data_IF_458103930503
#
_entry.id   IF_458103930503
#
_cell.length_a   1.000
_cell.length_b   1.000
_cell.length_c   1.000
_cell.angle_alpha   90.00
_cell.angle_beta   90.00
_cell.angle_gamma   90.00
#
_symmetry.space_group_name_H-M   'P 1'
#
loop_
_entity.id
_entity.type
_entity.pdbx_description
1 polymer ?
#
# COMPACT_ATOMS: atom_id res chain seq x y z
N UNK A 1 33.20 -25.21 42.73
CA UNK A 1 33.12 -24.11 41.56
C UNK A 1 32.32 -25.38 40.65
N UNK A 2 31.02 -24.66 40.29
CA UNK A 2 30.01 -25.06 39.50
C UNK A 2 30.39 -24.48 38.27
N UNK A 3 30.74 -25.14 36.94
CA UNK A 3 31.04 -24.69 36.02
C UNK A 3 29.82 -24.16 35.11
N UNK A 4 29.33 -23.48 34.29
CA UNK A 4 27.97 -23.04 33.57
C UNK A 4 28.27 -24.00 32.38
N UNK A 5 26.64 -24.14 32.78
CA UNK A 5 26.20 -24.68 31.38
C UNK A 5 26.00 -23.24 30.12
N UNK A 6 26.93 -23.39 29.25
CA UNK A 6 26.53 -22.01 27.75
C UNK A 6 25.24 -22.95 27.00
N UNK A 7 24.01 -22.58 27.22
CA UNK A 7 22.85 -23.06 26.59
C UNK A 7 22.97 -22.16 25.52
N UNK A 8 23.50 -23.19 24.07
CA UNK A 8 23.70 -22.23 22.54
C UNK A 8 21.78 -21.88 22.21
N UNK A 9 22.06 -20.75 21.79
CA UNK A 9 20.84 -20.40 21.06
C UNK A 9 20.68 -20.74 19.81
N UNK A 10 19.70 -21.68 19.83
CA UNK A 10 19.22 -22.00 18.17
C UNK A 10 18.84 -20.68 17.34
N UNK A 11 19.67 -20.22 16.53
CA UNK A 11 19.36 -19.35 15.31
C UNK A 11 18.74 -20.19 14.28
N UNK A 12 17.19 -20.30 15.05
CA UNK A 12 16.04 -20.73 13.40
C UNK A 12 15.49 -19.42 13.21
N UNK A 13 16.01 -18.69 11.90
CA UNK A 13 15.72 -17.54 11.33
C UNK A 13 15.14 -18.03 10.18
N UNK A 14 13.60 -18.40 10.06
CA UNK A 14 13.16 -18.55 8.71
C UNK A 14 12.96 -17.33 7.59
N UNK A 15 13.55 -17.25 6.96
CA UNK A 15 13.70 -16.29 6.37
C UNK A 15 13.02 -15.96 5.56
N UNK A 16 11.80 -15.39 4.98
CA UNK A 16 10.54 -15.55 4.33
C UNK A 16 11.44 -14.49 3.50
N UNK A 17 11.18 -14.52 1.92
CA UNK A 17 12.25 -13.83 1.19
C UNK A 17 11.28 -13.01 0.66
N UNK A 18 11.10 -11.27 1.31
CA UNK A 18 10.58 -10.31 1.06
C UNK A 18 11.20 -9.81 -0.06
N UNK A 19 10.42 -10.16 -1.18
CA UNK A 19 10.39 -9.35 -2.61
C UNK A 19 9.54 -8.05 -2.67
N UNK A 20 10.05 -6.90 -2.24
CA UNK A 20 9.83 -5.63 -2.63
C UNK A 20 8.99 -5.66 -3.68
N UNK A 21 8.07 -5.18 -3.97
CA UNK A 21 7.06 -5.67 -5.22
C UNK A 21 7.47 -4.44 -6.31
N UNK A 22 8.24 -3.80 -6.20
CA UNK A 22 8.97 -2.95 -6.99
C UNK A 22 10.19 -3.54 -7.98
N UNK A 23 9.75 -3.32 -9.07
CA UNK A 23 10.59 -3.99 -10.37
C UNK A 23 12.26 -3.70 -10.54
N UNK A 24 13.14 -4.26 -10.55
CA UNK A 24 14.74 -3.64 -10.18
C UNK A 24 15.11 -3.32 -9.08
N UNK A 25 14.41 -3.50 -7.89
CA UNK A 25 14.80 -3.19 -6.59
C UNK A 25 16.05 -4.18 -6.29
N UNK A 26 16.99 -3.36 -5.56
CA UNK A 26 18.03 -4.66 -5.48
C UNK A 26 17.18 -4.92 -3.88
N UNK A 27 18.15 -6.52 -3.51
CA UNK A 27 17.74 -7.90 -2.39
C UNK A 27 18.11 -6.85 -1.18
N UNK A 28 16.89 -6.38 -0.87
CA UNK A 28 17.00 -6.00 1.33
C UNK A 28 16.75 -7.07 1.96
N UNK A 29 17.56 -7.49 2.75
CA UNK A 29 16.98 -8.03 3.40
C UNK A 29 16.14 -7.83 5.00
N UNK A 30 14.88 -8.18 5.25
CA UNK A 30 14.19 -7.62 6.00
C UNK A 30 13.85 -8.85 7.49
N UNK A 31 13.86 -7.77 8.48
CA UNK A 31 13.51 -8.82 10.23
C UNK A 31 12.30 -8.91 10.52
N UNK A 32 11.51 -8.29 9.34
CA UNK A 32 10.19 -8.15 9.99
C UNK A 32 9.39 -9.62 10.10
N UNK A 33 8.98 -10.11 11.30
CA UNK A 33 8.34 -11.43 11.77
C UNK A 33 7.04 -11.23 11.34
N UNK A 34 6.45 -10.39 10.58
CA UNK A 34 5.01 -10.70 10.28
C UNK A 34 4.97 -10.17 8.90
N UNK A 35 4.09 -11.15 8.02
CA UNK A 35 3.76 -10.47 6.90
C UNK A 35 2.97 -9.40 6.79
N UNK A 36 3.15 -8.02 5.79
CA UNK A 36 2.80 -7.28 5.55
C UNK A 36 1.13 -7.91 4.78
N UNK A 37 -0.09 -7.39 5.03
CA UNK A 37 -1.35 -7.70 4.09
C UNK A 37 -1.52 -6.65 3.08
N UNK A 38 -1.37 -5.68 3.34
CA UNK A 38 -1.50 -4.83 2.44
C UNK A 38 -0.30 -4.26 2.09
N UNK A 39 0.08 -3.72 0.61
CA UNK A 39 1.23 -3.06 -0.06
C UNK A 39 0.70 -1.64 0.71
N UNK A 40 2.24 -0.51 0.33
CA UNK A 40 1.91 0.38 0.75
C UNK A 40 1.05 1.42 -0.52
N UNK A 41 0.42 2.05 0.04
CA UNK A 41 -0.76 2.93 -1.40
C UNK A 41 0.07 3.87 -2.12
N UNK A 42 -0.27 4.79 -2.88
CA UNK A 42 0.38 5.58 -3.55
C UNK A 42 0.35 6.93 -2.75
N UNK A 43 1.63 7.23 -2.58
CA UNK A 43 2.79 8.03 -2.17
C UNK A 43 1.67 9.21 -1.76
N UNK A 44 1.21 10.33 -3.25
CA UNK A 44 0.38 10.92 -3.86
C UNK A 44 -1.30 10.97 -4.06
N UNK A 45 -1.40 9.58 -3.86
CA UNK A 45 -3.24 9.43 -4.21
C UNK A 45 -3.84 10.49 -3.88
N UNK A 46 -3.44 10.71 -2.30
CA UNK A 46 -4.65 12.21 -2.12
C UNK A 46 -4.30 13.55 -2.79
N UNK A 47 -3.40 13.95 -3.10
CA UNK A 47 -3.04 15.06 -3.69
C UNK A 47 -3.70 15.00 -5.40
N UNK A 48 -3.50 13.57 -6.37
CA UNK A 48 -3.63 13.11 -7.48
C UNK A 48 -5.04 12.99 -7.61
N UNK A 49 -5.68 12.07 -6.65
CA UNK A 49 -7.39 11.92 -6.85
C UNK A 49 -7.84 13.10 -6.43
N UNK A 50 -7.81 13.93 -5.34
CA UNK A 50 -8.26 15.21 -5.64
C UNK A 50 -7.99 16.26 -6.43
N UNK A 51 -6.97 16.60 -7.44
CA UNK A 51 -7.30 17.15 -8.05
C UNK A 51 -7.65 16.81 -9.39
N UNK A 52 -7.55 15.10 -9.88
CA UNK A 52 -8.63 14.65 -10.89
C UNK A 52 -10.63 15.01 -10.44
N UNK A 53 -10.47 14.85 -9.62
CA UNK A 53 -12.33 14.96 -9.26
C UNK A 53 -12.14 16.14 -9.54
N UNK A 54 -11.55 16.98 -8.85
CA UNK A 54 -12.12 18.64 -9.12
C UNK A 54 -12.02 19.05 -11.27
N UNK A 55 -10.64 18.37 -11.53
CA UNK A 55 -11.16 18.56 -13.04
C UNK A 55 -11.98 18.02 -13.85
N UNK A 56 -12.85 16.76 -12.78
CA UNK A 56 -13.29 16.14 -13.72
C UNK A 56 -12.56 15.02 -14.65
N UNK A 57 -11.40 14.97 -14.21
CA UNK A 57 -10.77 13.84 -15.46
C UNK A 57 -11.60 12.25 -15.40
N UNK A 58 -10.88 11.59 -16.64
CA UNK A 58 -11.87 10.61 -17.16
C UNK A 58 -11.55 9.08 -16.15
N UNK A 59 -10.40 9.05 -16.09
CA UNK A 59 -10.09 8.14 -14.94
C UNK A 59 -10.29 8.11 -13.51
N UNK A 60 -10.75 9.16 -13.28
CA UNK A 60 -11.29 9.42 -11.72
C UNK A 60 -12.67 9.02 -12.34
N UNK A 61 -13.52 9.19 -12.81
CA UNK A 61 -15.07 9.25 -13.06
C UNK A 61 -15.26 7.91 -13.34
N UNK A 62 -14.69 7.19 -13.71
CA UNK A 62 -14.85 5.65 -14.32
C UNK A 62 -14.71 5.31 -12.75
N UNK A 63 -13.48 5.21 -12.35
CA UNK A 63 -13.23 5.00 -10.76
C UNK A 63 -14.65 5.56 -9.76
N UNK A 64 -15.43 6.55 -9.88
CA UNK A 64 -16.35 6.97 -9.22
C UNK A 64 -17.90 6.23 -9.47
N UNK A 65 -17.40 6.01 -10.67
CA UNK A 65 -19.07 5.45 -11.38
C UNK A 65 -18.74 3.58 -10.99
N UNK A 66 -17.64 3.26 -10.84
CA UNK A 66 -17.80 1.62 -10.35
C UNK A 66 -17.76 1.75 -9.00
N UNK A 67 -17.66 2.96 -7.73
CA UNK A 67 -17.76 2.83 -6.67
C UNK A 67 -19.36 2.41 -6.31
N UNK A 68 -20.19 1.51 -5.93
CA UNK A 68 -21.43 1.17 -5.89
C UNK A 68 -21.41 2.17 -4.63
N UNK A 69 -20.79 2.50 -3.99
CA UNK A 69 -20.98 2.89 -2.35
C UNK A 69 -20.64 4.27 -2.48
N UNK A 70 -20.62 5.06 -3.42
CA UNK A 70 -20.78 6.13 -3.85
C UNK A 70 -22.48 6.83 -3.88
N UNK A 71 -23.01 5.82 -4.55
CA UNK A 71 -24.77 5.83 -4.76
C UNK A 71 -24.84 7.04 -6.00
N UNK A 72 -24.01 7.47 -6.27
CA UNK A 72 -24.00 8.27 -8.00
C UNK A 72 -24.17 7.87 -9.25
N UNK A 73 -25.55 7.77 -9.83
CA UNK A 73 -25.22 7.34 -11.04
C UNK A 73 -24.63 8.02 -12.30
N UNK A 74 -24.12 9.48 -11.36
CA UNK A 74 -23.57 10.43 -12.69
C UNK A 74 -22.88 11.30 -11.78
N UNK A 75 -21.41 10.61 -11.62
CA UNK A 75 -20.13 11.44 -10.66
C UNK A 75 -19.95 12.88 -11.15
N UNK A 76 -19.97 13.80 -10.48
CA UNK A 76 -19.42 15.34 -10.91
C UNK A 76 -18.26 15.46 -10.63
N UNK A 77 -17.79 16.21 -11.40
CA UNK A 77 -16.37 16.58 -11.21
C UNK A 77 -16.76 18.29 -9.98
N UNK A 78 -15.51 18.59 -9.22
CA UNK A 78 -15.14 19.38 -8.48
C UNK A 78 -15.82 20.95 -9.00
N UNK A 79 -15.48 21.18 -10.68
CA UNK A 79 -15.56 22.61 -10.68
C UNK A 79 -17.27 22.42 -11.49
N UNK A 80 -17.62 21.20 -11.69
CA UNK A 80 -19.02 21.01 -12.28
C UNK A 80 -20.20 21.21 -11.03
N UNK A 81 -19.38 20.74 -9.73
CA UNK A 81 -20.76 20.99 -8.50
C UNK A 81 -20.91 22.56 -8.08
N UNK A 82 -19.69 23.32 -8.58
CA UNK A 82 -19.96 25.10 -8.44
C UNK A 82 -20.35 25.79 -9.49
N UNK A 83 -20.45 25.43 -10.63
CA UNK A 83 -21.28 25.67 -12.29
C UNK A 83 -22.92 25.62 -12.76
#
# INVERSE_FOLDING_TARGET
MLEGCILAVSSQSNSTTTSNSVPGAPRRISFAKLREPLEVPGLLDVQTDSFKWLIGDDEWRRKAAEDVSAGDDSPKGGLEEVL
#
